data_IF_940957489245
#
_entry.id   IF_940957489245
#
_cell.length_a   1.000
_cell.length_b   1.000
_cell.length_c   1.000
_cell.angle_alpha   90.00
_cell.angle_beta   90.00
_cell.angle_gamma   90.00
#
_symmetry.space_group_name_H-M   'P 1'
#
loop_
_entity.id
_entity.type
_entity.pdbx_description
1 polymer ?
#
# COMPACT_ATOMS: atom_id res chain seq x y z
N UNK A 1 3.12 -5.09 3.83
CA UNK A 1 2.66 -6.53 3.08
C UNK A 1 3.88 -7.48 2.70
N UNK A 2 5.29 -7.73 3.90
CA UNK A 2 5.77 -8.31 4.02
C UNK A 2 6.15 -9.26 5.63
N UNK A 3 6.35 -9.95 5.42
CA UNK A 3 6.55 -10.89 6.67
C UNK A 3 8.42 -10.27 7.24
N UNK A 4 8.86 -10.75 8.51
CA UNK A 4 9.48 -10.25 9.05
C UNK A 4 11.29 -10.72 7.92
N UNK A 5 11.02 -11.42 7.29
CA UNK A 5 12.30 -12.26 6.56
C UNK A 5 12.25 -11.10 5.11
N UNK A 6 11.08 -10.62 4.75
CA UNK A 6 10.95 -10.26 3.42
C UNK A 6 10.15 -10.51 2.07
N UNK A 7 9.86 -11.74 2.68
CA UNK A 7 9.27 -12.11 1.53
C UNK A 7 7.44 -11.67 1.53
N UNK A 8 6.79 -11.47 0.18
CA UNK A 8 5.79 -10.87 0.41
C UNK A 8 4.77 -11.72 0.49
N UNK A 9 3.60 -11.12 1.38
CA UNK A 9 2.29 -12.03 1.15
C UNK A 9 1.43 -11.32 0.18
N UNK A 10 0.67 -12.51 -0.30
CA UNK A 10 0.15 -12.44 -1.45
C UNK A 10 -1.35 -11.04 -1.53
N UNK A 11 -2.21 -10.94 -0.46
CA UNK A 11 -3.37 -10.01 -0.34
C UNK A 11 -3.18 -9.57 0.50
N UNK A 12 -4.33 -8.25 0.46
CA UNK A 12 -4.95 -7.87 1.85
C UNK A 12 -6.10 -7.42 1.52
N UNK A 13 -7.12 -7.72 2.08
CA UNK A 13 -8.30 -8.09 1.96
C UNK A 13 -8.89 -6.34 1.90
N UNK A 14 -9.82 -6.10 0.72
CA UNK A 14 -11.21 -5.01 0.50
C UNK A 14 -11.84 -4.72 1.60
N UNK A 15 -12.27 -5.15 2.45
CA UNK A 15 -13.28 -5.40 3.62
C UNK A 15 -12.73 -5.06 5.02
N UNK A 16 -13.25 -4.20 5.74
CA UNK A 16 -13.11 -4.30 7.53
C UNK A 16 -14.81 -4.34 7.90
N UNK A 17 -14.96 -5.14 8.54
CA UNK A 17 -16.30 -5.56 9.00
C UNK A 17 -17.46 -5.55 8.09
N UNK A 18 -17.10 -6.22 7.34
CA UNK A 18 -17.83 -6.30 5.66
C UNK A 18 -18.20 -5.16 4.84
N UNK A 19 -17.32 -4.44 5.21
CA UNK A 19 -17.26 -2.71 4.43
C UNK A 19 -16.29 -3.12 3.76
N UNK A 20 -16.34 -2.66 2.52
CA UNK A 20 -15.16 -2.32 1.70
C UNK A 20 -14.80 -0.62 1.63
N UNK A 21 -13.37 -0.54 1.77
CA UNK A 21 -12.47 0.29 1.62
C UNK A 21 -12.65 1.28 3.20
N UNK A 22 -13.14 0.70 4.01
CA UNK A 22 -13.86 1.39 5.13
C UNK A 22 -12.44 2.49 6.35
N UNK A 23 -11.66 1.10 5.84
CA UNK A 23 -10.05 1.52 6.58
C UNK A 23 -9.84 2.76 5.96
N UNK A 24 -9.84 3.10 4.77
CA UNK A 24 -9.37 4.15 3.70
C UNK A 24 -10.33 5.62 3.61
N UNK A 25 -11.51 5.25 4.15
CA UNK A 25 -13.08 6.92 4.44
C UNK A 25 -12.03 7.42 5.24
N UNK A 26 -12.49 8.42 4.56
CA UNK A 26 -12.47 10.16 5.50
C UNK A 26 -13.42 10.80 5.55
N UNK A 27 -13.45 11.66 6.76
CA UNK A 27 -14.57 13.15 5.98
C UNK A 27 -14.18 14.08 6.81
N UNK A 28 -14.47 15.34 5.84
CA UNK A 28 -13.54 16.94 6.09
C UNK A 28 -13.52 16.95 7.79
N UNK A 29 -14.21 16.27 8.97
CA UNK A 29 -14.67 16.43 9.79
C UNK A 29 -13.42 15.50 10.52
N UNK A 30 -13.46 14.57 10.21
CA UNK A 30 -12.09 13.95 11.24
C UNK A 30 -10.68 14.26 10.42
N UNK A 31 -10.29 14.67 9.40
CA UNK A 31 -9.52 15.52 9.22
C UNK A 31 -9.24 16.17 10.04
N UNK A 32 -10.18 17.26 10.64
CA UNK A 32 -9.93 18.66 11.16
C UNK A 32 -9.75 18.40 12.71
N UNK A 33 -10.76 17.13 13.53
CA UNK A 33 -9.91 16.43 14.13
C UNK A 33 -8.37 16.19 14.72
N UNK A 34 -8.60 15.63 13.71
CA UNK A 34 -6.70 15.23 13.61
C UNK A 34 -5.78 16.53 13.27
N UNK A 35 -5.46 16.90 12.51
CA UNK A 35 -5.05 18.26 12.18
C UNK A 35 -5.25 19.51 12.86
N UNK A 36 -6.38 19.64 13.34
CA UNK A 36 -7.00 20.86 14.16
C UNK A 36 -7.60 21.51 13.39
N UNK A 37 -8.49 22.78 14.33
CA UNK A 37 -9.10 23.64 12.96
C UNK A 37 -8.10 24.77 13.02
N UNK A 38 -7.42 24.89 11.33
CA UNK A 38 -7.05 26.22 11.00
C UNK A 38 -7.12 25.80 9.26
N UNK A 39 -6.50 27.46 8.54
CA UNK A 39 -6.46 27.72 7.58
C UNK A 39 -5.61 26.69 6.60
N UNK A 40 -4.63 26.30 7.32
CA UNK A 40 -3.60 25.16 6.72
C UNK A 40 -4.38 23.54 6.71
N UNK A 41 -5.66 23.28 7.56
CA UNK A 41 -6.63 22.72 7.73
C UNK A 41 -7.43 22.46 6.38
N UNK A 42 -8.12 23.17 6.18
CA UNK A 42 -8.78 23.69 5.03
C UNK A 42 -7.58 23.63 3.15
N UNK A 43 -6.36 23.68 3.50
CA UNK A 43 -5.65 23.44 2.35
C UNK A 43 -5.53 21.88 2.16
N UNK A 44 -5.65 20.97 3.51
CA UNK A 44 -5.16 19.93 3.05
C UNK A 44 -6.52 19.16 2.81
N UNK A 45 -8.08 19.59 3.36
CA UNK A 45 -9.48 19.06 2.43
C UNK A 45 -8.96 19.49 0.95
N UNK A 46 -8.67 20.49 0.50
CA UNK A 46 -8.93 21.29 -0.93
C UNK A 46 -7.19 20.00 -1.47
N UNK A 47 -6.68 19.86 -0.77
CA UNK A 47 -5.25 19.23 -1.72
C UNK A 47 -5.64 17.66 -1.71
N UNK A 48 -6.31 16.67 -0.87
CA UNK A 48 -6.66 15.99 -0.74
C UNK A 48 -8.24 15.49 -1.34
N UNK A 49 -8.95 16.31 -2.00
CA UNK A 49 -10.08 16.61 -2.57
C UNK A 49 -11.35 16.20 -1.45
N UNK A 50 -11.48 16.80 -0.49
CA UNK A 50 -12.42 16.72 0.42
C UNK A 50 -13.27 18.10 1.09
N UNK A 51 -13.24 18.99 0.42
CA UNK A 51 -13.74 20.01 -0.12
C UNK A 51 -14.90 19.94 -1.58
N UNK A 52 -14.53 18.57 -2.39
CA UNK A 52 -15.54 18.07 -3.29
C UNK A 52 -16.58 17.23 -2.53
N UNK A 53 -17.34 16.44 -3.27
CA UNK A 53 -18.18 15.23 -3.05
C UNK A 53 -17.52 14.15 -2.49
N UNK A 54 -18.14 13.23 -2.10
CA UNK A 54 -17.56 11.93 -1.54
C UNK A 54 -16.87 10.90 -2.55
N UNK A 55 -16.17 10.57 -2.99
CA UNK A 55 -15.65 9.97 -4.35
C UNK A 55 -15.77 8.44 -3.68
N UNK A 56 -16.51 7.55 -3.12
CA UNK A 56 -16.41 6.52 -2.61
C UNK A 56 -17.48 6.32 -2.39
N UNK A 57 -18.28 5.43 -2.51
CA UNK A 57 -19.52 4.66 -2.53
C UNK A 57 -19.53 2.87 -2.02
N UNK A 58 -19.54 2.62 -1.45
CA UNK A 58 -18.95 0.63 -1.28
C UNK A 58 -20.51 0.17 -1.98
N UNK A 59 -19.78 -0.74 -3.14
CA UNK A 59 -20.68 -1.25 -4.28
C UNK A 59 -21.79 -2.39 -3.26
N UNK A 60 -21.09 -3.03 -2.02
CA UNK A 60 -21.93 -3.69 -1.76
C UNK A 60 -23.29 -4.05 -1.01
N UNK A 61 -23.16 -2.05 -0.21
CA UNK A 61 -23.66 -1.22 0.84
C UNK A 61 -24.17 -0.15 0.06
N UNK A 62 -24.64 -0.03 -0.88
CA UNK A 62 -25.24 1.24 -1.57
C UNK A 62 -25.88 2.55 -0.83
N UNK A 63 -26.45 1.69 0.56
CA UNK A 63 -27.16 2.28 1.94
C UNK A 63 -26.52 3.27 2.57
N UNK A 64 -24.83 2.13 2.69
CA UNK A 64 -23.91 3.44 3.54
C UNK A 64 -23.32 4.53 3.25
N UNK A 65 -23.24 5.82 4.03
CA UNK A 65 -22.94 6.84 3.64
C UNK A 65 -21.56 6.89 2.68
N UNK A 66 -21.41 7.39 1.74
CA UNK A 66 -20.13 7.82 1.14
C UNK A 66 -19.28 8.29 1.54
N UNK A 67 -17.84 8.13 1.31
CA UNK A 67 -16.49 8.61 2.07
C UNK A 67 -16.07 9.13 0.89
N UNK A 68 -14.88 9.49 1.49
CA UNK A 68 -13.58 10.15 1.08
C UNK A 68 -12.62 9.18 1.04
N UNK A 69 -11.97 8.51 0.06
CA UNK A 69 -10.60 8.52 -0.29
C UNK A 69 -9.61 9.17 -0.54
N UNK A 70 -8.45 10.00 0.49
CA UNK A 70 -7.60 11.06 -0.17
C UNK A 70 -6.88 10.50 -1.30
N UNK A 71 -6.99 11.69 -2.39
CA UNK A 71 -6.24 11.31 -3.96
C UNK A 71 -6.21 12.83 -3.78
N UNK A 72 -4.89 12.99 -5.02
CA UNK A 72 -5.01 14.70 -5.49
C UNK A 72 -5.44 14.82 -6.70
N UNK A 73 -6.41 15.70 -6.69
CA UNK A 73 -6.59 15.64 -7.63
C UNK A 73 -6.48 17.03 -8.70
N UNK A 74 -4.89 17.46 -8.11
CA UNK A 74 -4.42 18.58 -8.95
C UNK A 74 -2.85 18.04 -8.52
N UNK A 75 -2.05 18.26 -9.39
CA UNK A 75 -1.12 18.03 -9.31
C UNK A 75 -0.55 19.37 -8.02
N UNK A 76 0.85 18.98 -7.46
CA UNK A 76 1.19 20.20 -6.46
C UNK A 76 1.48 20.86 -7.01
N UNK A 77 2.27 21.71 -8.17
CA UNK A 77 2.36 22.58 -8.80
C UNK A 77 1.20 23.38 -9.11
N UNK A 78 -0.22 22.69 -9.95
CA UNK A 78 -1.32 23.43 -9.85
C UNK A 78 -1.73 23.67 -8.48
N UNK A 79 -1.82 22.99 -7.09
CA UNK A 79 -2.47 23.31 -6.26
C UNK A 79 -1.31 24.45 -5.68
N UNK A 80 -0.26 24.67 -5.36
CA UNK A 80 0.21 25.51 -4.84
C UNK A 80 0.03 26.51 -5.73
N UNK A 81 0.35 26.96 -6.56
CA UNK A 81 -0.08 27.85 -7.32
C UNK A 81 -1.01 28.56 -7.05
N UNK A 82 -2.81 27.82 -6.76
CA UNK A 82 -3.91 28.05 -6.52
C UNK A 82 -4.03 28.82 -5.30
N UNK A 83 -3.31 28.25 -4.05
CA UNK A 83 -3.66 28.26 -2.85
C UNK A 83 -2.76 29.17 -2.10
N UNK A 84 -1.86 29.89 -3.50
CA UNK A 84 -0.97 30.92 -3.06
C UNK A 84 0.17 30.38 -1.55
N UNK A 85 0.69 29.15 -1.93
CA UNK A 85 1.94 28.49 -1.30
C UNK A 85 2.79 27.99 -1.65
N UNK A 86 4.00 28.26 -1.21
CA UNK A 86 5.23 27.64 -1.80
C UNK A 86 4.92 26.30 -2.22
N UNK A 87 5.81 25.88 -2.93
CA UNK A 87 5.79 24.02 -3.61
C UNK A 87 6.66 23.42 -2.36
N UNK A 88 7.71 23.80 -2.31
CA UNK A 88 8.78 23.40 -1.31
C UNK A 88 8.56 23.22 0.31
N UNK A 89 7.98 24.29 0.71
CA UNK A 89 6.77 24.54 1.92
C UNK A 89 6.01 23.47 2.39
N UNK A 90 5.24 23.67 1.17
CA UNK A 90 3.92 22.65 1.19
C UNK A 90 4.64 21.18 1.29
N UNK A 91 5.53 20.95 0.18
CA UNK A 91 6.15 19.62 0.47
C UNK A 91 6.71 19.05 1.75
N UNK A 92 7.49 19.85 2.26
CA UNK A 92 8.12 19.41 3.37
C UNK A 92 6.92 19.05 4.57
N UNK A 93 5.73 20.42 4.41
CA UNK A 93 4.58 20.15 5.24
C UNK A 93 3.91 19.02 5.37
N UNK A 94 3.81 18.11 4.17
CA UNK A 94 3.40 17.10 3.67
C UNK A 94 3.85 16.37 4.49
N UNK A 95 5.12 15.61 4.58
CA UNK A 95 5.40 14.96 5.31
C UNK A 95 4.92 15.16 6.77
N UNK A 96 4.61 15.61 7.53
CA UNK A 96 4.25 15.78 8.78
C UNK A 96 3.24 15.26 8.70
N UNK A 97 2.09 16.30 7.33
CA UNK A 97 0.42 16.03 8.11
C UNK A 97 -0.20 14.08 7.17
N UNK A 98 1.12 13.98 6.58
CA UNK A 98 0.80 12.55 6.21
C UNK A 98 1.13 11.47 7.10
N UNK A 99 1.97 11.96 7.92
CA UNK A 99 2.30 10.96 9.22
C UNK A 99 1.21 10.86 9.96
N UNK A 100 0.94 12.42 10.38
CA UNK A 100 -0.47 12.27 11.26
C UNK A 100 -1.97 11.48 11.23
N UNK A 101 -2.09 11.40 9.68
CA UNK A 101 -3.42 11.37 9.21
C UNK A 101 -2.88 9.20 9.60
N UNK A 102 -1.54 9.05 8.52
CA UNK A 102 -1.12 7.72 8.61
C UNK A 102 -1.74 7.46 10.01
N UNK A 103 -0.89 7.48 11.36
CA UNK A 103 -1.27 7.56 12.31
C UNK A 103 -2.42 7.17 13.19
N UNK A 104 -3.29 8.70 13.13
CA UNK A 104 -4.66 8.40 12.70
C UNK A 104 -5.40 7.21 12.56
N UNK A 105 -5.07 6.77 11.01
CA UNK A 105 -5.67 5.79 10.28
C UNK A 105 -5.59 4.31 10.73
N UNK A 106 -4.10 4.00 11.67
CA UNK A 106 -3.82 2.62 11.62
C UNK A 106 -4.33 2.65 13.02
N UNK A 107 -5.37 3.38 14.02
CA UNK A 107 -5.96 3.12 14.81
C UNK A 107 -7.18 2.35 14.66
N UNK A 108 -7.67 2.26 13.13
CA UNK A 108 -8.86 1.73 12.86
C UNK A 108 -8.94 -0.25 12.46
N UNK A 109 -9.28 -0.44 12.85
CA UNK A 109 -9.56 -1.89 12.29
C UNK A 109 -8.81 -2.09 11.12
N UNK A 110 -7.39 -2.85 10.67
CA UNK A 110 -6.98 -3.07 9.37
C UNK A 110 -7.77 -4.32 8.59
N UNK A 111 -7.84 -3.88 7.02
CA UNK A 111 -8.38 -5.66 6.37
C UNK A 111 -6.99 -6.52 6.70
N UNK A 112 -8.30 -7.54 6.71
CA UNK A 112 -7.28 -9.02 6.70
C UNK A 112 -6.08 -9.33 6.05
N UNK A 113 -4.91 -9.96 6.25
CA UNK A 113 -3.89 -9.83 5.30
C UNK A 113 -4.34 -11.62 5.06
N UNK A 114 -3.95 -11.92 3.87
CA UNK A 114 -3.87 -13.42 3.32
C UNK A 114 -2.38 -13.15 3.10
N UNK A 115 -1.27 -13.80 4.59
CA UNK A 115 -0.48 -14.08 4.37
C UNK A 115 0.39 -15.10 3.57
N UNK A 116 -0.19 -16.12 2.96
CA UNK A 116 0.70 -16.70 1.99
C UNK A 116 1.27 -15.78 1.37
N UNK A 117 2.75 -16.85 0.82
CA UNK A 117 4.00 -16.46 -0.03
C UNK A 117 3.57 -17.23 -0.99
N UNK A 118 3.64 -16.51 -2.06
CA UNK A 118 3.36 -17.18 -3.51
C UNK A 118 4.98 -17.11 -3.90
N UNK A 119 5.46 -17.82 -4.67
CA UNK A 119 6.80 -17.97 -5.68
C UNK A 119 5.95 -17.30 -6.88
N UNK A 120 5.38 -17.13 -7.48
CA UNK A 120 5.16 -16.44 -8.70
C UNK A 120 5.24 -15.16 -8.60
N UNK A 121 4.70 -14.57 -7.83
CA UNK A 121 3.97 -13.31 -7.56
C UNK A 121 5.18 -12.56 -6.54
N UNK A 122 6.34 -13.06 -5.69
CA UNK A 122 7.23 -12.41 -5.28
C UNK A 122 8.76 -12.83 -6.17
N UNK A 123 8.45 -13.37 -7.07
CA UNK A 123 9.38 -13.35 -8.14
C UNK A 123 9.25 -12.26 -9.12
N UNK A 124 7.56 -11.92 -9.37
CA UNK A 124 7.05 -10.80 -10.19
C UNK A 124 7.45 -9.66 -9.37
N UNK A 125 7.38 -9.40 -7.89
CA UNK A 125 7.61 -8.28 -7.00
C UNK A 125 9.42 -7.87 -7.00
N UNK A 126 10.19 -9.19 -7.28
CA UNK A 126 11.74 -8.65 -7.12
C UNK A 126 12.01 -8.34 -8.42
N UNK A 127 11.47 -8.99 -9.31
CA UNK A 127 12.03 -8.33 -10.89
C UNK A 127 11.56 -7.41 -11.17
N UNK A 128 10.56 -6.31 -10.79
CA UNK A 128 9.89 -5.08 -10.67
C UNK A 128 10.76 -4.26 -9.93
N UNK A 129 11.29 -4.69 -8.76
CA UNK A 129 12.01 -4.06 -7.78
C UNK A 129 13.42 -4.23 -8.43
N UNK A 130 14.07 -4.94 -8.66
CA UNK A 130 15.57 -5.22 -9.04
C UNK A 130 15.45 -4.01 -10.57
N UNK A 131 14.51 -4.27 -11.36
CA UNK A 131 14.35 -3.32 -12.35
C UNK A 131 13.98 -1.60 -11.83
N UNK A 132 13.22 -1.31 -11.23
CA UNK A 132 12.93 0.15 -10.81
C UNK A 132 14.67 0.65 -10.10
N UNK A 133 15.58 -0.63 -9.25
CA UNK A 133 16.30 0.31 -8.71
C UNK A 133 17.48 0.08 -9.86
N UNK A 134 17.38 -0.40 -10.93
CA UNK A 134 18.57 -0.38 -11.82
C UNK A 134 18.00 1.15 -13.00
N UNK A 135 16.75 1.10 -13.15
CA UNK A 135 16.16 2.32 -13.98
C UNK A 135 16.42 4.20 -13.10
N UNK A 136 15.75 3.74 -12.04
CA UNK A 136 15.87 5.01 -11.19
C UNK A 136 17.05 5.02 -10.13
N UNK A 137 17.94 4.51 -10.12
CA UNK A 137 19.34 4.63 -9.60
C UNK A 137 19.14 4.42 -7.66
N UNK A 138 17.63 4.21 -7.49
CA UNK A 138 17.64 4.09 -6.35
C UNK A 138 18.01 2.33 -5.50
N UNK A 139 18.42 2.56 -4.41
CA UNK A 139 19.35 1.23 -3.96
C UNK A 139 17.79 0.75 -3.26
N UNK A 140 17.34 1.45 -2.32
CA UNK A 140 16.11 0.50 -2.10
C UNK A 140 15.65 0.12 -2.46
N UNK A 141 15.16 -0.05 -3.75
CA UNK A 141 14.63 -1.28 -4.30
C UNK A 141 15.07 -2.55 -4.54
N UNK A 142 16.37 -2.11 -4.56
CA UNK A 142 17.51 -2.81 -4.81
C UNK A 142 17.05 -4.14 -3.81
N UNK A 143 17.85 -3.34 -2.30
CA UNK A 143 18.23 -3.78 -1.23
C UNK A 143 16.29 -4.40 -0.97
N UNK A 144 15.30 -3.95 -0.92
CA UNK A 144 13.92 -4.56 -1.05
C UNK A 144 14.23 -6.16 -2.23
N UNK A 145 14.31 -5.95 -3.31
CA UNK A 145 14.49 -7.03 -3.75
C UNK A 145 15.17 -8.06 -3.76
N UNK A 146 16.51 -7.73 -3.24
CA UNK A 146 17.67 -9.14 -2.50
C UNK A 146 17.08 -9.60 -1.37
N UNK A 147 16.21 -8.92 -0.06
CA UNK A 147 15.82 -9.28 0.99
C UNK A 147 14.85 -10.02 0.81
N UNK A 148 13.49 -10.07 -0.48
CA UNK A 148 12.61 -10.83 -1.28
C UNK A 148 13.28 -12.19 -1.51
N UNK A 149 13.97 -11.82 -2.45
CA UNK A 149 15.00 -13.28 -3.01
C UNK A 149 15.17 -13.99 -2.14
N UNK A 150 16.14 -13.56 -1.32
CA UNK A 150 16.83 -14.17 -0.14
C UNK A 150 16.02 -14.92 0.82
N UNK A 151 14.80 -13.95 1.33
CA UNK A 151 13.27 -14.88 2.02
C UNK A 151 12.56 -16.35 1.17
N UNK A 152 12.96 -15.83 0.10
CA UNK A 152 12.23 -16.62 -1.12
C UNK A 152 12.81 -18.23 -0.67
N UNK A 153 14.03 -18.04 -1.12
CA UNK A 153 15.14 -19.14 -1.41
C UNK A 153 15.59 -19.48 0.24
N UNK A 154 15.01 -19.05 0.98
CA UNK A 154 15.28 -19.84 2.50
C UNK A 154 13.76 -20.71 2.98
N UNK A 155 12.85 -19.90 3.02
CA UNK A 155 11.61 -20.57 2.68
C UNK A 155 10.74 -21.87 1.91
N UNK A 156 11.06 -21.37 0.57
CA UNK A 156 10.60 -22.09 -0.64
C UNK A 156 11.43 -23.18 -1.28
N UNK A 157 12.61 -23.12 -0.69
CA UNK A 157 13.51 -24.06 -1.57
C UNK A 157 13.26 -25.09 -1.10
N UNK A 158 13.39 -26.37 -1.97
CA UNK A 158 13.46 -27.83 -1.10
C UNK A 158 14.74 -28.63 -1.48
N UNK A 159 15.13 -29.23 -0.99
CA UNK A 159 15.98 -30.13 -0.92
C UNK A 159 17.11 -30.38 -1.88
N UNK A 160 16.12 -30.40 -3.13
CA UNK A 160 16.45 -30.82 -4.32
C UNK A 160 17.05 -29.58 -5.31
N UNK A 161 16.69 -28.18 -4.51
CA UNK A 161 16.96 -27.30 -5.12
C UNK A 161 16.11 -26.76 -5.67
N UNK A 162 15.04 -27.41 -5.86
CA UNK A 162 13.74 -26.99 -6.35
C UNK A 162 12.65 -25.63 -5.70
N UNK A 163 11.71 -24.86 -6.08
CA UNK A 163 11.17 -23.97 -5.64
C UNK A 163 9.85 -24.69 -5.37
N UNK A 164 8.88 -24.26 -4.19
CA UNK A 164 8.03 -24.77 -3.43
C UNK A 164 7.16 -23.41 -4.73
N UNK A 165 5.76 -24.14 -4.63
CA UNK A 165 4.39 -22.91 -5.44
C UNK A 165 4.37 -22.11 -4.33
N UNK A 166 3.70 -22.45 -2.61
CA UNK A 166 3.56 -21.62 -2.11
C UNK A 166 3.75 -21.33 -0.59
N UNK A 167 3.55 -20.99 0.44
CA UNK A 167 3.51 -21.24 1.83
C UNK A 167 2.75 -20.54 2.51
N UNK A 168 2.28 -21.01 3.57
CA UNK A 168 1.57 -20.62 4.55
C UNK A 168 1.27 -20.80 5.69
N UNK A 169 2.18 -19.48 6.80
CA UNK A 169 2.12 -20.07 8.27
C UNK A 169 3.02 -21.41 8.40
N UNK A 170 4.82 -21.00 7.40
CA UNK A 170 5.45 -22.25 7.44
C UNK A 170 5.07 -23.62 7.24
N UNK A 171 4.00 -23.95 6.64
CA UNK A 171 3.44 -25.17 6.05
C UNK A 171 3.66 -24.85 4.27
N UNK A 172 4.52 -25.43 3.31
CA UNK A 172 4.52 -25.32 2.07
C UNK A 172 3.70 -26.32 1.60
N UNK A 173 3.03 -25.57 0.00
CA UNK A 173 2.31 -26.60 -0.79
C UNK A 173 3.47 -27.09 -2.15
N UNK A 174 2.77 -28.66 -1.99
CA UNK A 174 3.55 -29.06 -3.28
C UNK A 174 4.06 -28.70 -4.33
N UNK A 175 5.13 -28.76 -5.47
CA UNK A 175 5.47 -28.00 -6.21
C UNK A 175 4.13 -28.28 -7.19
N UNK A 176 4.37 -26.97 -8.28
CA UNK A 176 3.39 -26.45 -9.85
C UNK A 176 4.03 -27.84 -10.43
N UNK A 177 3.35 -28.87 -10.86
CA UNK A 177 3.77 -29.75 -12.06
C UNK A 177 4.17 -29.07 -13.35
N UNK A 178 5.66 -28.79 -13.12
CA UNK A 178 6.56 -28.79 -14.57
C UNK A 178 7.86 -29.16 -14.00
N UNK A 179 7.72 -30.59 -14.02
CA UNK A 179 8.73 -31.50 -14.75
C UNK A 179 9.44 -30.75 -15.73
N UNK A 180 10.82 -29.91 -16.25
CA UNK A 180 10.77 -29.59 -17.14
C UNK A 180 11.75 -31.01 -17.85
N UNK A 181 11.32 -31.97 -18.48
CA UNK A 181 11.39 -32.73 -18.88
C UNK A 181 12.90 -32.94 -20.19
N UNK A 182 13.84 -33.35 -19.84
CA UNK A 182 15.12 -33.10 -20.51
C UNK A 182 15.70 -34.39 -19.55
N UNK A 183 15.45 -35.35 -19.82
CA UNK A 183 16.42 -36.66 -20.32
C UNK A 183 17.26 -36.48 -21.39
#
# INVERSE_FOLDING_TARGET
MTDASGAFWSAQDAEVDAREGKSYLWSPQEVRQVLGESPRTDQVLAFYGLDGPANFQDPHHASAPAGWVLHQPRTLSEFTASAGVKADEWQAALVSIDELLLKHRNQRKQPMTDDKVLTSWNALAIRGLALAGQVLGDTRYVDAAGRACEALLQKLRDQEGGLLRSMRRGRAKPRPFWRTGLR
#
